data_IF_328515928212
#
_entry.id   IF_328515928212
#
_cell.length_a   1.000
_cell.length_b   1.000
_cell.length_c   1.000
_cell.angle_alpha   90.00
_cell.angle_beta   90.00
_cell.angle_gamma   90.00
#
_symmetry.space_group_name_H-M   'P 1'
#
loop_
_entity.id
_entity.type
_entity.pdbx_description
1 polymer ?
#
# COMPACT_ATOMS: atom_id res chain seq x y z
N UNK A 1 -11.53 11.21 18.53
CA UNK A 1 -11.09 11.30 17.97
C UNK A 1 -9.79 11.86 17.07
N UNK A 2 -9.00 11.76 16.57
CA UNK A 2 -8.01 12.74 16.08
C UNK A 2 -7.81 12.71 14.82
N UNK A 3 -7.16 13.65 14.18
CA UNK A 3 -7.25 13.87 12.98
C UNK A 3 -5.26 13.38 12.67
N UNK A 4 -5.34 12.41 11.86
CA UNK A 4 -4.14 12.31 11.52
C UNK A 4 -3.40 13.11 10.49
N UNK A 5 -2.24 13.85 10.37
CA UNK A 5 -1.85 14.08 9.37
C UNK A 5 -1.03 13.62 8.53
N UNK A 6 -1.18 12.93 7.53
CA UNK A 6 -1.31 11.94 7.26
C UNK A 6 0.61 12.02 6.53
N UNK A 7 1.03 13.19 6.51
CA UNK A 7 2.50 13.18 6.26
C UNK A 7 3.32 13.09 7.27
N UNK A 8 2.84 13.37 8.66
CA UNK A 8 3.69 12.62 9.77
C UNK A 8 3.18 11.24 10.14
N UNK A 9 1.87 10.72 9.66
CA UNK A 9 1.68 9.29 9.81
C UNK A 9 2.85 8.45 9.05
N UNK A 10 3.04 8.98 7.55
CA UNK A 10 3.78 8.30 6.71
C UNK A 10 5.14 8.41 7.25
N UNK A 11 5.96 9.43 7.75
CA UNK A 11 7.07 9.00 8.16
C UNK A 11 7.39 8.71 9.47
N UNK A 12 5.91 8.34 10.17
CA UNK A 12 6.53 7.22 11.47
C UNK A 12 6.37 6.39 10.84
N UNK A 13 5.83 5.88 9.81
CA UNK A 13 5.74 4.16 9.15
C UNK A 13 7.13 3.60 9.29
N UNK A 14 6.76 2.45 10.14
CA UNK A 14 8.06 1.49 9.62
C UNK A 14 8.32 0.82 8.44
N UNK A 15 8.95 1.55 7.24
CA UNK A 15 8.43 0.39 6.21
C UNK A 15 9.23 -0.69 6.10
N UNK A 16 10.22 -1.15 7.49
CA UNK A 16 11.03 -2.68 7.35
C UNK A 16 10.03 -3.72 8.23
N UNK A 17 9.46 -3.34 8.33
CA UNK A 17 8.00 -4.28 9.24
C UNK A 17 7.78 -5.02 8.58
N UNK A 18 7.73 -6.60 8.93
CA UNK A 18 6.81 -7.42 7.60
C UNK A 18 5.28 -6.77 7.76
N UNK A 19 4.51 -6.87 6.38
CA UNK A 19 3.52 -6.95 6.23
C UNK A 19 2.86 -8.06 5.65
N UNK A 20 1.41 -7.76 5.41
CA UNK A 20 0.60 -8.48 4.65
C UNK A 20 0.14 -7.66 3.57
N UNK A 21 -0.28 -8.45 2.30
CA UNK A 21 -1.42 -7.50 1.44
C UNK A 21 -2.42 -8.29 1.08
N UNK A 22 -3.61 -7.76 1.04
CA UNK A 22 -4.83 -8.22 0.56
C UNK A 22 -5.16 -7.93 -0.56
N UNK A 23 -5.22 -8.35 -1.37
CA UNK A 23 -5.85 -7.80 -2.80
C UNK A 23 -6.83 -8.34 -3.31
N UNK A 24 -7.53 -7.36 -4.36
CA UNK A 24 -8.97 -7.81 -4.77
C UNK A 24 -8.65 -8.37 -5.86
N UNK A 25 -9.30 -9.82 -6.16
CA UNK A 25 -9.08 -10.24 -7.35
C UNK A 25 -9.78 -10.39 -9.20
N UNK A 26 -9.74 -8.73 -8.96
CA UNK A 26 -10.99 -8.28 -10.18
C UNK A 26 -12.23 -8.71 -10.65
N UNK A 27 -12.40 -9.29 -11.48
CA UNK A 27 -14.05 -9.49 -11.77
C UNK A 27 -14.32 -10.99 -11.66
N UNK A 28 -13.15 -11.96 -11.30
CA UNK A 28 -13.34 -13.22 -10.89
C UNK A 28 -13.24 -13.51 -9.63
N UNK A 29 -13.13 -12.37 -8.32
CA UNK A 29 -13.08 -12.75 -7.18
C UNK A 29 -14.11 -13.66 -6.21
N UNK A 30 -15.28 -13.34 -6.92
CA UNK A 30 -16.21 -13.98 -6.36
C UNK A 30 -15.60 -15.99 -6.69
N UNK A 31 -15.35 -16.48 -7.16
CA UNK A 31 -14.33 -17.92 -7.47
C UNK A 31 -13.52 -18.24 -6.74
N UNK A 32 -12.79 -16.91 -6.11
CA UNK A 32 -11.50 -16.96 -5.94
C UNK A 32 -11.42 -15.91 -4.43
N UNK A 33 -11.13 -16.17 -3.82
CA UNK A 33 -10.79 -15.17 -2.35
C UNK A 33 -9.53 -14.06 -2.87
N UNK A 34 -10.19 -13.11 -1.99
CA UNK A 34 -8.94 -12.16 -2.13
C UNK A 34 -7.32 -12.73 -2.02
N UNK A 35 -6.56 -12.10 -3.15
CA UNK A 35 -5.24 -12.13 -3.00
C UNK A 35 -4.75 -12.22 -1.77
N UNK A 36 -3.84 -12.64 -1.24
CA UNK A 36 -3.37 -12.78 -0.26
C UNK A 36 -1.47 -12.73 -0.34
N UNK A 37 -0.82 -12.02 0.56
CA UNK A 37 0.61 -12.53 0.04
C UNK A 37 1.09 -11.98 1.53
N UNK A 38 2.38 -12.32 1.65
CA UNK A 38 3.07 -11.55 2.86
C UNK A 38 4.56 -11.31 2.42
N UNK A 39 4.72 -10.22 2.90
CA UNK A 39 6.57 -9.32 2.57
C UNK A 39 6.65 -9.62 3.68
N UNK A 40 7.95 -9.77 3.99
CA UNK A 40 9.19 -9.81 4.97
C UNK A 40 9.43 -7.82 5.65
N UNK A 41 9.07 -7.18 4.59
CA UNK A 41 9.05 -5.89 4.54
C UNK A 41 8.02 -4.81 4.33
N UNK A 42 7.30 -3.84 4.66
CA UNK A 42 5.97 -3.32 4.09
C UNK A 42 6.60 -2.56 3.01
N UNK A 43 7.43 -1.80 3.12
CA UNK A 43 8.03 -1.73 1.59
C UNK A 43 8.19 -2.28 0.51
N UNK A 44 8.55 -4.12 0.66
CA UNK A 44 8.21 -4.69 -0.35
C UNK A 44 6.60 -4.63 -0.76
N UNK A 45 6.19 -5.02 -0.09
CA UNK A 45 4.23 -4.93 -0.18
C UNK A 45 3.73 -3.73 -0.87
N UNK A 46 4.24 -2.68 -0.20
CA UNK A 46 3.77 -1.04 -0.75
C UNK A 46 4.14 -1.47 -2.16
N UNK A 47 5.35 -1.68 -2.35
CA UNK A 47 6.38 -1.47 -4.03
C UNK A 47 5.26 -2.90 -4.97
N UNK A 48 4.99 -3.83 -4.88
CA UNK A 48 3.84 -4.87 -5.14
C UNK A 48 2.60 -4.49 -5.68
N UNK A 49 2.32 -3.48 -4.38
CA UNK A 49 0.73 -3.11 -4.56
C UNK A 49 0.87 -2.10 -5.48
N UNK A 50 1.44 -0.88 -5.60
CA UNK A 50 1.48 0.10 -6.74
C UNK A 50 2.10 -0.60 -7.87
N UNK A 51 3.20 -1.51 -8.00
CA UNK A 51 3.70 -1.54 -9.12
C UNK A 51 3.28 -2.80 -10.01
N UNK A 52 2.62 -3.87 -9.20
CA UNK A 52 2.49 -5.36 -9.81
C UNK A 52 1.41 -5.40 -10.10
N UNK A 53 0.20 -4.68 -9.07
CA UNK A 53 -1.19 -5.06 -9.56
C UNK A 53 -1.70 -4.07 -10.19
N UNK A 54 -2.81 -4.56 -10.86
CA UNK A 54 -3.54 -3.67 -11.86
C UNK A 54 -4.18 -2.45 -11.17
N UNK A 55 -4.00 -1.26 -11.95
CA UNK A 55 -4.82 -0.29 -11.27
C UNK A 55 -6.66 -0.75 -10.48
N UNK A 56 -6.84 -1.86 -11.26
CA UNK A 56 -8.30 -1.57 -10.54
C UNK A 56 -8.55 -2.70 -9.90
N UNK A 57 -7.45 -3.45 -8.99
CA UNK A 57 -7.37 -4.58 -8.17
C UNK A 57 -6.81 -3.92 -6.97
N UNK A 58 -5.99 -3.01 -7.04
CA UNK A 58 -5.61 -1.65 -6.22
C UNK A 58 -6.68 -1.30 -5.41
N UNK A 59 -7.74 -1.15 -5.95
CA UNK A 59 -9.24 -0.05 -5.21
C UNK A 59 -9.24 -1.23 -3.99
N UNK A 60 -9.82 -2.10 -4.27
CA UNK A 60 -9.81 -3.18 -3.10
C UNK A 60 -8.74 -3.63 -2.32
N UNK A 61 -7.62 -3.37 -2.03
CA UNK A 61 -6.15 -4.01 -1.74
C UNK A 61 -6.10 -3.11 -0.35
N UNK A 62 -5.59 -3.72 0.85
CA UNK A 62 -5.61 -3.12 1.90
C UNK A 62 -4.20 -4.15 2.26
N UNK A 63 -3.22 -3.29 3.11
CA UNK A 63 -1.78 -3.22 4.00
C UNK A 63 -2.49 -3.84 5.05
N UNK A 64 -1.91 -4.81 5.89
CA UNK A 64 -1.50 -4.69 7.08
C UNK A 64 -0.50 -5.04 7.67
N UNK A 65 0.05 -3.80 8.33
CA UNK A 65 0.96 -4.02 9.34
C UNK A 65 0.95 -3.42 10.79
N UNK A 66 1.96 -4.45 12.08
CA UNK A 66 1.62 -4.46 13.08
C UNK A 66 0.43 -4.16 13.55
N UNK A 67 -0.74 -4.69 12.75
CA UNK A 67 -2.11 -4.89 13.51
C UNK A 67 -2.91 -3.69 12.55
N UNK A 68 -2.32 -2.95 12.03
CA UNK A 68 -2.92 -1.43 11.56
C UNK A 68 -3.55 -1.74 9.79
N UNK A 69 -4.38 -1.49 9.46
CA UNK A 69 -4.57 -1.86 8.18
C UNK A 69 -4.64 0.06 7.34
N UNK A 70 -4.52 -0.23 6.16
CA UNK A 70 -4.06 1.31 4.96
C UNK A 70 -4.71 0.15 3.90
N UNK A 71 -5.27 1.37 3.63
CA UNK A 71 -6.07 1.40 2.34
C UNK A 71 -5.67 1.58 1.15
N UNK A 72 -6.12 1.32 0.51
CA UNK A 72 -5.31 1.88 -1.26
C UNK A 72 -5.04 3.11 -1.43
N UNK A 73 -5.63 4.39 -0.59
CA UNK A 73 -5.12 5.61 -0.94
C UNK A 73 -4.01 6.22 0.01
N UNK A 74 -3.90 5.38 1.50
CA UNK A 74 -2.93 4.83 2.12
C UNK A 74 -1.58 4.28 1.53
N UNK A 75 -1.97 3.51 1.28
CA UNK A 75 -0.64 2.72 0.28
C UNK A 75 -0.32 3.52 -0.66
N UNK A 76 -1.27 4.52 -1.45
CA UNK A 76 -0.26 5.15 -2.53
C UNK A 76 0.56 6.10 -1.73
N UNK A 77 -0.07 7.15 -0.97
CA UNK A 77 0.58 7.77 0.10
C UNK A 77 1.96 7.58 0.71
N UNK A 78 1.88 6.22 1.11
CA UNK A 78 3.10 5.83 1.20
C UNK A 78 3.99 5.11 0.48
N UNK A 79 3.76 5.00 -0.80
CA UNK A 79 4.59 4.68 -1.37
C UNK A 79 5.36 5.88 -2.42
N UNK A 80 4.39 7.27 -2.23
CA UNK A 80 4.67 9.10 -2.74
C UNK A 80 5.64 9.05 -1.62
N UNK A 81 4.92 9.28 -0.58
CA UNK A 81 6.44 9.44 0.44
C UNK A 81 8.00 9.61 0.59
N UNK A 82 8.26 10.94 0.58
CA UNK A 82 9.90 10.73 0.60
C UNK A 82 10.57 10.10 1.63
N UNK A 83 9.34 9.88 2.65
CA UNK A 83 10.08 8.03 3.65
C UNK A 83 10.50 6.99 2.28
N UNK A 84 9.50 6.54 1.63
CA UNK A 84 9.83 5.02 1.07
C UNK A 84 10.97 5.12 0.47
N UNK A 85 11.58 3.92 1.20
CA UNK A 85 12.93 3.54 1.17
C UNK A 85 13.79 3.11 -0.39
N UNK A 86 12.64 2.38 -1.47
CA UNK A 86 12.70 1.73 -2.52
C UNK A 86 12.73 2.55 -4.11
N UNK A 87 13.34 2.29 -4.57
CA UNK A 87 13.35 3.18 -5.79
C UNK A 87 11.90 2.68 -6.47
N UNK A 88 10.88 4.05 -6.93
CA UNK A 88 10.21 3.34 -7.96
C UNK A 88 10.05 3.67 -9.49
N UNK A 89 9.48 2.68 -9.73
CA UNK A 89 9.03 2.34 -11.28
C UNK A 89 7.99 3.10 -11.67
N UNK A 90 7.23 3.74 -10.61
CA UNK A 90 5.75 4.26 -10.61
C UNK A 90 5.75 5.83 -10.55
N UNK A 91 5.97 6.89 -11.24
CA UNK A 91 6.20 7.92 -10.92
C UNK A 91 5.49 8.79 -9.67
N UNK A 92 5.59 9.54 -8.82
CA UNK A 92 4.82 10.16 -7.86
C UNK A 92 3.45 10.66 -8.43
N UNK A 93 2.57 10.20 -7.32
CA UNK A 93 1.15 11.37 -8.11
C UNK A 93 1.45 12.86 -7.73
N UNK A 94 1.48 13.26 -9.19
CA UNK A 94 1.08 14.76 -9.65
C UNK A 94 0.79 15.44 -8.72
N UNK A 95 1.20 16.64 -8.33
CA UNK A 95 0.77 17.85 -7.53
C UNK A 95 0.13 18.36 -8.08
N UNK A 96 -1.05 19.00 -7.97
CA UNK A 96 -1.89 20.21 -8.53
C UNK A 96 -1.41 21.57 -7.51
N UNK A 97 -0.75 22.15 -8.12
CA UNK A 97 -0.16 22.82 -7.42
C UNK A 97 -0.84 24.29 -7.79
#
# INVERSE_FOLDING_TARGET
>A
MHTFDYAIEAELFDYSFEAELFSAKGKNFRRQPLGYRRFARAADAICFAIEELPPHCLVGTYLEVNEERYQAKDIRRLYDSAAYPLARRVAVAPRNI
#
